data_IF_933087148659
#
_entry.id   IF_933087148659
#
_cell.length_a   1.000
_cell.length_b   1.000
_cell.length_c   1.000
_cell.angle_alpha   90.00
_cell.angle_beta   90.00
_cell.angle_gamma   90.00
#
_symmetry.space_group_name_H-M   'P 1'
#
loop_
_entity.id
_entity.type
_entity.pdbx_description
1 polymer ?
#
# COMPACT_ATOMS: atom_id res chain seq x y z
N UNK A 1 43.34 -30.58 52.99
CA UNK A 1 43.12 -30.71 51.74
C UNK A 1 41.85 -30.54 51.07
N UNK A 2 40.52 -30.15 51.92
CA UNK A 2 39.21 -29.71 51.17
C UNK A 2 38.79 -28.41 50.65
N UNK A 3 39.55 -27.44 51.52
CA UNK A 3 39.01 -25.94 50.95
C UNK A 3 40.12 -25.30 50.43
N UNK A 4 40.70 -26.33 49.48
CA UNK A 4 41.03 -25.04 48.37
C UNK A 4 40.87 -25.33 47.35
N UNK A 5 39.60 -26.36 46.78
CA UNK A 5 38.99 -26.83 45.70
C UNK A 5 37.70 -25.87 45.45
N UNK A 6 37.20 -25.67 46.68
CA UNK A 6 36.25 -24.90 46.75
C UNK A 6 36.57 -23.40 46.41
N UNK A 7 37.56 -22.75 46.54
CA UNK A 7 37.86 -21.16 46.26
C UNK A 7 38.19 -21.56 44.48
N UNK A 8 38.35 -22.09 44.10
CA UNK A 8 38.76 -22.12 43.18
C UNK A 8 37.54 -22.09 41.83
N UNK A 9 36.52 -23.04 42.17
CA UNK A 9 35.13 -22.53 41.78
C UNK A 9 34.68 -21.41 42.24
N UNK A 10 34.73 -21.11 42.79
CA UNK A 10 33.93 -20.08 43.70
C UNK A 10 34.19 -18.49 42.45
N UNK A 11 35.54 -18.37 42.15
CA UNK A 11 36.50 -17.42 41.31
C UNK A 11 36.25 -18.12 39.91
N UNK A 12 36.07 -18.97 39.47
CA UNK A 12 35.72 -19.32 38.13
C UNK A 12 34.05 -18.54 38.06
N UNK A 13 33.05 -18.94 38.94
CA UNK A 13 31.59 -19.20 39.11
C UNK A 13 31.31 -16.97 38.97
N UNK A 14 31.80 -16.48 39.85
CA UNK A 14 31.98 -15.02 39.69
C UNK A 14 32.56 -14.57 38.99
N UNK A 15 33.51 -14.91 37.91
CA UNK A 15 34.32 -14.26 36.98
C UNK A 15 33.03 -15.02 35.06
N UNK A 16 32.49 -15.94 35.30
CA UNK A 16 31.41 -16.09 34.77
C UNK A 16 30.28 -15.61 34.75
N UNK A 17 29.53 -15.34 36.06
CA UNK A 17 28.62 -14.33 35.95
C UNK A 17 29.04 -13.26 35.77
N UNK A 18 30.06 -12.23 35.65
CA UNK A 18 30.41 -11.04 34.84
C UNK A 18 30.13 -11.18 33.65
N UNK A 19 31.02 -11.80 32.95
CA UNK A 19 31.40 -12.08 31.81
C UNK A 19 29.21 -12.75 31.35
N UNK A 20 28.96 -12.79 31.43
CA UNK A 20 27.21 -13.07 31.58
C UNK A 20 26.59 -12.46 31.10
N UNK A 21 26.73 -11.21 32.89
CA UNK A 21 25.98 -9.89 32.60
C UNK A 21 26.20 -9.16 31.56
N UNK A 22 27.48 -9.52 31.39
CA UNK A 22 28.06 -8.47 29.95
C UNK A 22 27.68 -8.40 28.42
N UNK A 23 27.57 -10.28 28.76
CA UNK A 23 26.34 -10.92 27.69
C UNK A 23 25.08 -10.29 27.26
N UNK A 24 24.53 -10.55 28.43
CA UNK A 24 23.34 -10.18 28.63
C UNK A 24 23.07 -8.87 28.55
N UNK A 25 23.74 -7.74 28.81
CA UNK A 25 23.74 -6.53 28.73
C UNK A 25 23.97 -5.77 27.71
N UNK A 26 24.89 -6.84 26.74
CA UNK A 26 25.09 -6.07 25.04
C UNK A 26 24.36 -7.13 24.74
N UNK A 27 23.29 -7.79 24.98
CA UNK A 27 22.44 -8.46 23.62
C UNK A 27 21.08 -7.57 24.39
N UNK A 28 20.94 -7.40 25.53
CA UNK A 28 19.74 -6.18 25.68
C UNK A 28 19.90 -5.04 24.96
N UNK A 29 21.21 -4.41 24.96
CA UNK A 29 21.91 -3.13 24.50
C UNK A 29 21.79 -3.24 23.09
N UNK A 30 21.88 -4.55 22.18
CA UNK A 30 21.69 -4.44 20.51
C UNK A 30 20.13 -4.87 20.32
N UNK A 31 19.78 -5.38 21.02
CA UNK A 31 18.03 -5.46 21.52
C UNK A 31 17.29 -3.92 21.22
N UNK A 32 18.02 -3.49 22.43
CA UNK A 32 17.51 -1.74 22.51
C UNK A 32 18.01 -0.97 21.12
N UNK A 33 18.78 -1.14 20.86
CA UNK A 33 20.04 -0.63 19.66
C UNK A 33 18.86 -1.09 18.25
N UNK A 34 18.35 -2.14 17.90
CA UNK A 34 17.49 -2.70 16.70
C UNK A 34 16.15 -2.57 16.83
N UNK A 35 16.06 -2.26 18.41
CA UNK A 35 14.46 -1.26 18.91
C UNK A 35 14.44 0.23 18.54
N UNK A 36 15.50 0.71 18.34
CA UNK A 36 15.41 2.28 17.89
C UNK A 36 14.68 2.36 17.03
N UNK A 37 13.37 2.45 17.03
CA UNK A 37 11.96 2.41 16.10
C UNK A 37 12.57 2.01 14.77
N UNK A 38 12.45 0.87 14.14
CA UNK A 38 12.63 0.70 12.81
C UNK A 38 11.43 0.57 12.03
N UNK A 39 11.89 2.29 11.40
CA UNK A 39 10.75 3.23 10.66
C UNK A 39 10.26 2.00 9.08
N UNK A 40 9.90 0.99 9.51
CA UNK A 40 9.72 -0.20 8.67
C UNK A 40 8.47 0.63 7.71
N UNK A 41 7.57 1.53 7.60
CA UNK A 41 7.05 2.54 6.84
C UNK A 41 7.30 3.27 5.70
N UNK A 42 8.58 4.06 6.58
CA UNK A 42 9.40 5.12 5.71
C UNK A 42 10.74 4.05 4.51
N UNK A 43 10.79 2.82 5.27
CA UNK A 43 11.92 1.61 4.46
C UNK A 43 10.88 1.24 3.09
N UNK A 44 9.51 1.26 3.39
CA UNK A 44 9.04 0.74 2.65
C UNK A 44 8.63 2.25 1.40
N UNK A 45 8.32 3.14 2.11
CA UNK A 45 8.33 3.91 0.96
C UNK A 45 9.86 4.79 0.48
N UNK A 46 10.45 4.82 0.85
CA UNK A 46 12.21 4.52 0.49
C UNK A 46 12.67 3.96 -0.52
N UNK A 47 11.91 2.94 -0.25
CA UNK A 47 12.14 1.41 -1.62
C UNK A 47 11.20 1.90 -3.09
N UNK A 48 10.50 2.68 -2.80
CA UNK A 48 9.44 2.87 -3.74
C UNK A 48 10.29 4.77 -4.22
N UNK A 49 10.71 5.38 -3.67
CA UNK A 49 11.69 6.43 -4.11
C UNK A 49 12.88 5.69 -5.35
N UNK A 50 13.37 4.82 -4.56
CA UNK A 50 14.63 4.11 -5.31
C UNK A 50 13.97 3.65 -6.56
N UNK A 51 12.46 2.90 -6.79
CA UNK A 51 12.27 3.17 -8.15
C UNK A 51 11.78 3.49 -8.82
N UNK A 52 11.59 5.05 -8.68
CA UNK A 52 11.13 6.26 -9.37
C UNK A 52 11.93 7.21 -9.63
N UNK A 53 11.45 7.72 -11.19
CA UNK A 53 12.38 8.78 -11.53
C UNK A 53 11.72 10.21 -11.12
N UNK A 54 12.13 11.55 -10.34
CA UNK A 54 11.52 12.20 -9.51
C UNK A 54 12.47 13.44 -10.13
N UNK A 55 11.84 13.97 -11.23
CA UNK A 55 12.94 15.27 -12.25
C UNK A 55 12.32 16.72 -11.57
N UNK A 56 11.50 16.56 -10.46
CA UNK A 56 11.02 17.58 -9.87
C UNK A 56 11.43 18.13 -8.37
N UNK A 57 12.08 16.92 -7.92
CA UNK A 57 12.31 16.95 -6.55
C UNK A 57 11.51 16.37 -5.40
N UNK A 58 10.36 16.03 -5.75
CA UNK A 58 9.05 15.77 -5.29
C UNK A 58 9.10 14.83 -3.95
N UNK A 59 9.65 14.12 -4.01
CA UNK A 59 10.66 13.13 -3.32
C UNK A 59 11.42 13.09 -2.08
N UNK A 60 12.09 14.62 -2.42
CA UNK A 60 13.62 15.20 -1.68
C UNK A 60 13.34 15.26 -0.01
N UNK A 61 12.78 15.15 0.42
CA UNK A 61 12.38 15.62 1.95
C UNK A 61 12.36 13.78 2.41
N UNK A 62 11.98 12.94 1.44
CA UNK A 62 12.10 11.38 2.13
C UNK A 62 13.51 11.24 2.68
N UNK A 63 13.32 11.36 3.91
CA UNK A 63 14.43 10.52 4.21
C UNK A 63 14.35 9.31 5.76
N UNK A 64 14.87 8.30 5.31
CA UNK A 64 14.38 7.45 5.72
C UNK A 64 15.14 6.96 7.05
N UNK A 65 16.47 7.72 7.50
CA UNK A 65 16.82 7.72 8.55
C UNK A 65 16.43 8.43 10.08
N UNK A 66 15.14 9.19 9.07
CA UNK A 66 14.48 9.75 10.64
C UNK A 66 13.29 8.52 11.50
N UNK A 67 12.43 9.01 12.13
CA UNK A 67 11.98 8.03 13.13
C UNK A 67 10.86 7.36 12.51
N UNK A 68 10.11 8.14 11.90
CA UNK A 68 9.32 7.81 11.24
C UNK A 68 9.04 9.13 9.72
N UNK A 69 7.75 8.43 8.69
CA UNK A 69 7.85 9.39 7.68
C UNK A 69 6.80 10.42 7.52
N UNK A 70 6.36 10.56 9.18
CA UNK A 70 4.92 11.69 8.86
C UNK A 70 5.38 13.24 8.46
N UNK A 71 6.59 13.22 8.97
CA UNK A 71 7.56 14.90 8.18
C UNK A 71 7.75 15.09 7.03
N UNK A 72 7.39 14.31 6.34
CA UNK A 72 7.85 14.00 4.67
C UNK A 72 6.50 14.67 3.94
N UNK A 73 7.07 15.35 2.80
CA UNK A 73 5.92 15.69 2.29
C UNK A 73 5.18 14.84 1.06
N UNK A 74 3.87 15.20 1.12
CA UNK A 74 3.11 14.12 0.47
C UNK A 74 2.35 12.70 0.90
N UNK A 75 3.42 12.90 2.43
CA UNK A 75 2.75 11.41 3.49
C UNK A 75 2.15 12.67 4.79
N UNK A 76 0.97 11.69 4.87
CA UNK A 76 0.02 12.06 6.02
C UNK A 76 0.03 10.80 7.11
N UNK A 77 0.08 11.07 8.30
CA UNK A 77 0.43 10.08 9.33
C UNK A 77 -0.95 9.95 9.79
N UNK A 78 -1.76 8.88 11.12
CA UNK A 78 -2.56 9.17 12.12
C UNK A 78 -2.36 9.71 13.00
N UNK A 79 -2.66 9.80 14.43
CA UNK A 79 -2.70 10.18 15.55
C UNK A 79 -1.37 9.71 16.23
N UNK A 80 -1.27 7.81 15.73
CA UNK A 80 -0.31 7.00 16.23
C UNK A 80 0.74 7.23 15.17
N UNK A 81 1.37 8.08 14.46
CA UNK A 81 2.77 7.94 13.44
C UNK A 81 2.70 7.28 12.51
N UNK A 82 1.44 6.49 12.01
CA UNK A 82 1.17 5.50 11.07
C UNK A 82 0.44 6.04 9.89
N UNK A 83 1.35 5.74 8.69
CA UNK A 83 0.51 6.25 7.28
C UNK A 83 -0.23 5.84 7.03
N UNK A 84 -1.05 7.04 6.58
CA UNK A 84 -2.64 6.89 6.07
C UNK A 84 -2.91 7.34 4.61
N UNK A 85 -2.02 8.10 4.30
CA UNK A 85 -2.09 8.91 2.97
C UNK A 85 -0.91 9.04 1.98
N UNK A 86 -0.70 8.54 1.07
CA UNK A 86 0.43 8.85 0.07
C UNK A 86 0.03 9.96 -1.29
N UNK A 87 0.47 11.15 -1.10
CA UNK A 87 -0.79 11.50 -2.45
C UNK A 87 1.03 11.99 -3.25
N UNK A 88 0.85 11.71 -4.56
CA UNK A 88 2.00 11.88 -5.35
C UNK A 88 1.41 12.12 -6.67
N UNK A 89 0.33 12.28 -6.50
CA UNK A 89 -0.85 12.97 -8.00
C UNK A 89 -0.02 13.88 -8.91
N UNK A 90 0.07 13.95 -9.85
CA UNK A 90 0.42 15.32 -10.78
C UNK A 90 2.08 15.62 -10.49
N UNK A 91 2.88 14.51 -10.02
CA UNK A 91 4.25 14.90 -9.68
C UNK A 91 5.42 14.58 -10.96
N UNK A 92 4.79 14.29 -12.04
CA UNK A 92 5.75 13.63 -13.28
C UNK A 92 6.57 12.30 -12.46
N UNK A 93 6.05 12.21 -12.01
CA UNK A 93 7.21 10.45 -11.57
C UNK A 93 7.21 9.72 -12.61
N UNK A 94 8.28 8.91 -12.94
CA UNK A 94 8.45 7.54 -13.73
C UNK A 94 8.97 6.89 -12.88
N UNK A 95 9.29 5.39 -13.34
CA UNK A 95 9.00 4.52 -13.22
C UNK A 95 8.18 2.98 -12.66
N UNK A 96 8.21 2.05 -11.64
CA UNK A 96 7.76 1.27 -11.87
C UNK A 96 7.08 1.35 -9.77
N UNK A 97 5.91 0.71 -9.42
CA UNK A 97 5.61 0.50 -8.52
C UNK A 97 6.51 -0.74 -7.70
N UNK A 98 6.50 -0.55 -6.50
CA UNK A 98 7.36 -1.72 -5.86
C UNK A 98 6.56 -2.74 -4.47
N UNK A 99 6.70 -3.93 -4.62
CA UNK A 99 5.66 -4.89 -3.73
C UNK A 99 5.94 -4.36 -2.29
N UNK A 100 7.23 -3.42 -1.56
CA UNK A 100 7.08 -2.91 -0.38
C UNK A 100 5.95 -2.05 0.06
N UNK A 101 5.14 -1.37 -1.04
CA UNK A 101 4.35 -0.46 -1.08
C UNK A 101 2.55 -1.20 0.06
N UNK A 102 3.08 -2.69 0.08
CA UNK A 102 2.00 -3.58 0.36
C UNK A 102 2.43 -3.81 1.99
N UNK A 103 3.39 -3.15 2.35
CA UNK A 103 3.62 -2.81 3.85
C UNK A 103 3.26 -2.28 5.09
N UNK A 104 2.36 -1.20 4.69
CA UNK A 104 1.87 -0.32 4.83
C UNK A 104 0.02 -0.35 5.30
N UNK A 105 0.19 -0.95 6.98
CA UNK A 105 -0.74 -1.38 7.18
C UNK A 105 -1.85 -0.55 7.33
N UNK A 106 -1.88 0.91 7.97
CA UNK A 106 -2.77 1.34 8.29
C UNK A 106 -3.13 2.67 6.79
N UNK A 107 -2.69 2.46 5.64
CA UNK A 107 -2.54 3.23 4.46
C UNK A 107 -4.39 2.92 4.10
N UNK A 108 -4.96 4.57 3.85
CA UNK A 108 -6.00 4.21 3.12
C UNK A 108 -6.08 4.91 1.88
N UNK A 109 -5.62 5.73 1.65
CA UNK A 109 -5.77 6.84 0.41
C UNK A 109 -3.74 6.09 -0.24
N UNK A 110 -4.15 5.98 -1.82
CA UNK A 110 -2.78 5.74 -2.15
C UNK A 110 -3.05 6.52 -3.30
N UNK A 111 -2.65 7.37 -4.02
CA UNK A 111 -2.60 8.81 -4.99
C UNK A 111 -1.32 8.82 -5.71
N UNK A 112 -1.42 8.31 -6.81
CA UNK A 112 -0.45 8.39 -8.10
C UNK A 112 -1.15 8.79 -8.87
N UNK A 113 -1.87 9.30 -9.51
CA UNK A 113 -2.59 9.60 -11.12
C UNK A 113 -1.77 10.65 -11.42
N UNK A 114 -2.09 10.88 -12.49
CA UNK A 114 -1.47 12.02 -13.71
C UNK A 114 0.29 11.95 -13.29
N UNK A 115 0.62 10.47 -13.70
CA UNK A 115 2.19 10.62 -13.63
C UNK A 115 2.60 9.46 -14.88
N UNK A 116 3.81 9.17 -15.03
CA UNK A 116 4.48 8.39 -16.29
C UNK A 116 4.75 7.10 -15.24
N UNK A 117 4.44 6.74 -14.71
CA UNK A 117 4.49 5.18 -13.68
C UNK A 117 4.37 4.25 -15.17
N UNK A 118 5.04 3.32 -14.89
CA UNK A 118 5.01 1.89 -15.61
C UNK A 118 5.04 0.93 -15.25
N UNK A 119 5.10 -0.51 -15.56
CA UNK A 119 4.78 -1.67 -15.03
C UNK A 119 3.68 -2.88 -14.63
N UNK A 120 3.47 -3.06 -13.53
CA UNK A 120 2.19 -3.83 -13.53
C UNK A 120 1.86 -3.64 -12.11
N UNK A 121 1.01 -3.48 -11.81
CA UNK A 121 0.24 -3.25 -10.47
C UNK A 121 0.50 -4.31 -9.41
N UNK A 122 1.62 -4.71 -8.27
CA UNK A 122 2.17 -5.07 -7.52
C UNK A 122 0.54 -5.98 -6.76
N UNK A 123 1.06 -7.70 -6.64
CA UNK A 123 -0.13 -8.30 -5.91
C UNK A 123 -0.10 -8.09 -4.17
N UNK A 124 0.83 -7.28 -4.00
CA UNK A 124 0.78 -7.35 -2.88
C UNK A 124 0.37 -5.74 -1.77
N UNK A 125 -0.03 -5.34 -3.40
CA UNK A 125 -1.11 -4.31 -2.42
C UNK A 125 -2.53 -4.47 -2.02
N UNK A 126 -2.93 -5.71 -2.19
CA UNK A 126 -4.36 -6.56 -2.18
C UNK A 126 -3.88 -6.52 -0.20
N UNK A 127 -2.85 -6.54 0.67
CA UNK A 127 -2.32 -6.47 1.90
C UNK A 127 -2.86 -5.62 2.37
N UNK A 128 -3.00 -4.07 1.57
CA UNK A 128 -3.33 -2.72 2.58
C UNK A 128 -4.90 -3.03 2.99
N UNK A 129 -4.92 -3.98 3.77
CA UNK A 129 -6.61 -4.13 4.73
C UNK A 129 -7.32 -2.96 4.76
N UNK A 130 -6.78 -1.70 4.96
CA UNK A 130 -7.25 -0.31 5.31
C UNK A 130 -7.63 0.53 4.25
N UNK A 131 -6.99 0.07 3.20
CA UNK A 131 -7.32 0.98 1.74
C UNK A 131 -8.89 1.59 1.38
N UNK A 132 -8.94 2.60 1.33
CA UNK A 132 -10.06 3.33 0.94
C UNK A 132 -10.13 3.75 -1.15
N UNK A 133 -9.05 4.51 -0.93
CA UNK A 133 -8.78 4.84 -2.71
C UNK A 133 -7.27 4.45 -2.98
N UNK A 134 -7.41 4.00 -4.02
CA UNK A 134 -6.44 3.63 -5.19
C UNK A 134 -6.77 4.19 -6.53
N UNK A 135 -5.57 5.32 -6.53
CA UNK A 135 -5.82 6.48 -7.87
C UNK A 135 -4.66 5.77 -8.54
N UNK A 136 -4.67 5.25 -9.56
CA UNK A 136 -3.57 4.98 -10.99
C UNK A 136 -3.98 5.43 -12.06
N UNK A 137 -5.22 6.41 -12.21
CA UNK A 137 -5.64 6.74 -13.50
C UNK A 137 -4.42 8.06 -14.18
N UNK A 138 -4.16 7.74 -15.64
CA UNK A 138 -3.69 8.35 -16.12
C UNK A 138 -2.34 7.95 -15.93
N UNK A 139 -1.63 6.81 -16.08
CA UNK A 139 -0.52 6.33 -15.67
C UNK A 139 0.00 5.58 -17.16
N UNK A 140 0.91 5.00 -16.73
CA UNK A 140 1.43 3.94 -18.04
C UNK A 140 1.59 2.38 -17.66
N UNK A 141 0.83 2.38 -17.29
CA UNK A 141 0.68 0.67 -16.66
C UNK A 141 0.47 -0.22 -17.62
N UNK A 142 0.51 -1.35 -17.13
CA UNK A 142 0.32 -2.85 -17.91
C UNK A 142 0.11 -3.70 -17.29
N UNK A 143 -0.22 -4.79 -17.51
CA UNK A 143 -0.83 -5.85 -17.31
C UNK A 143 -2.25 -6.18 -16.82
N UNK A 144 -2.79 -6.88 -16.17
CA UNK A 144 -4.09 -6.94 -15.42
C UNK A 144 -4.17 -6.75 -14.27
N UNK A 145 -5.08 -6.11 -13.78
CA UNK A 145 -5.16 -5.70 -11.85
C UNK A 145 -5.02 -7.05 -11.32
N UNK A 146 -5.02 -7.06 -10.20
CA UNK A 146 -4.44 -8.08 -9.86
C UNK A 146 -5.49 -8.69 -8.81
N UNK A 147 -5.98 -10.04 -9.25
CA UNK A 147 -7.13 -10.62 -8.04
C UNK A 147 -6.83 -10.40 -6.79
N UNK A 148 -5.71 -10.01 -6.14
CA UNK A 148 -5.70 -9.37 -4.50
C UNK A 148 -6.32 -8.79 -4.25
N UNK A 149 -6.42 -7.83 -5.08
CA UNK A 149 -7.30 -6.50 -4.82
C UNK A 149 -9.01 -6.52 -4.57
N UNK A 150 -9.13 -7.54 -5.08
CA UNK A 150 -10.82 -8.47 -4.19
C UNK A 150 -10.71 -8.77 -3.09
N UNK A 151 -9.30 -8.84 -2.09
CA UNK A 151 -9.45 -8.56 -0.82
C UNK A 151 -9.73 -7.72 -0.07
N UNK A 152 -9.79 -6.33 -0.58
CA UNK A 152 -9.66 -5.11 0.01
C UNK A 152 -11.27 -4.80 0.43
N UNK A 153 -11.64 -4.89 1.23
CA UNK A 153 -12.81 -4.94 2.07
C UNK A 153 -13.13 -3.69 1.77
N UNK A 154 -12.58 -2.82 2.36
CA UNK A 154 -12.60 -0.74 2.34
C UNK A 154 -12.86 -0.27 1.41
N UNK A 155 -12.14 -1.04 0.25
CA UNK A 155 -11.55 -0.55 -0.75
C UNK A 155 -13.18 0.08 -1.71
N UNK A 156 -13.03 1.37 -1.63
CA UNK A 156 -14.46 2.30 -2.04
C UNK A 156 -13.97 2.93 -3.55
N UNK A 157 -13.25 3.29 -3.96
CA UNK A 157 -12.88 3.89 -5.36
C UNK A 157 -11.45 3.13 -5.85
N UNK A 158 -11.71 2.61 -6.95
CA UNK A 158 -10.41 2.10 -8.25
C UNK A 158 -10.28 2.75 -8.98
N UNK A 159 -9.61 3.30 -9.63
CA UNK A 159 -9.43 4.48 -10.70
C UNK A 159 -8.31 4.12 -11.43
N UNK A 160 -8.27 3.06 -12.37
CA UNK A 160 -7.51 2.87 -13.17
C UNK A 160 -7.60 3.41 -14.79
N UNK A 161 -6.34 3.33 -15.46
CA UNK A 161 -6.64 3.95 -17.48
C UNK A 161 -6.62 2.17 -17.98
N UNK A 162 -8.11 1.62 -17.99
CA UNK A 162 -7.84 0.51 -18.69
C UNK A 162 -8.32 1.03 -20.20
N UNK A 163 -7.88 0.97 -21.57
CA UNK A 163 -8.30 0.72 -22.48
C UNK A 163 -9.35 -0.80 -22.37
N UNK A 164 -11.06 -0.38 -23.22
CA UNK A 164 -11.97 -0.98 -23.40
C UNK A 164 -11.71 -2.28 -23.74
N UNK A 165 -10.20 -2.62 -24.62
CA UNK A 165 -9.80 -4.20 -25.13
C UNK A 165 -9.42 -5.38 -23.84
N UNK A 166 -9.46 -4.61 -22.44
CA UNK A 166 -8.63 -5.66 -21.28
C UNK A 166 -9.58 -5.96 -20.24
N UNK A 167 -11.33 -5.77 -20.59
CA UNK A 167 -12.32 -5.58 -19.94
C UNK A 167 -12.73 -7.31 -19.83
N UNK A 168 -11.97 -8.40 -20.60
CA UNK A 168 -12.09 -10.04 -20.27
C UNK A 168 -11.73 -10.52 -18.87
N UNK A 169 -10.59 -9.73 -18.37
CA UNK A 169 -10.15 -10.43 -16.98
C UNK A 169 -11.29 -10.03 -15.47
N UNK A 170 -11.72 -9.14 -16.03
CA UNK A 170 -12.54 -8.19 -14.40
C UNK A 170 -14.22 -9.11 -13.90
N UNK A 171 -13.96 -10.30 -15.05
CA UNK A 171 -14.98 -11.44 -14.91
C UNK A 171 -15.23 -11.94 -13.32
N UNK A 172 -13.69 -11.81 -13.10
CA UNK A 172 -13.56 -12.70 -11.72
C UNK A 172 -13.75 -11.51 -10.34
N UNK A 173 -13.63 -10.44 -10.72
CA UNK A 173 -13.52 -9.04 -9.85
C UNK A 173 -15.30 -8.86 -9.31
N UNK A 174 -15.82 -8.94 -10.61
CA UNK A 174 -17.14 -8.77 -10.92
C UNK A 174 -18.35 -10.49 -10.52
N UNK A 175 -18.09 -11.17 -10.44
CA UNK A 175 -18.34 -12.35 -9.20
C UNK A 175 -19.40 -11.95 -8.53
N UNK A 176 -19.21 -10.94 -7.64
CA UNK A 176 -19.37 -9.84 -7.25
C UNK A 176 -21.25 -9.32 -7.48
N UNK A 177 -20.82 -8.84 -9.09
CA UNK A 177 -21.68 -8.16 -9.26
C UNK A 177 -23.27 -9.17 -10.67
N UNK A 178 -24.25 -9.11 -9.99
CA UNK A 178 -25.40 -9.35 -10.31
C UNK A 178 -25.52 -9.42 -12.16
N UNK A 179 -25.71 -10.57 -12.33
CA UNK A 179 -26.13 -10.63 -13.85
C UNK A 179 -27.12 -9.48 -14.71
N UNK A 180 -27.44 -8.89 -13.75
CA UNK A 180 -27.76 -7.19 -14.30
C UNK A 180 -26.92 -6.58 -15.22
N UNK A 181 -26.15 -6.53 -14.52
CA UNK A 181 -25.08 -5.54 -15.25
C UNK A 181 -24.59 -5.80 -16.51
N UNK A 182 -24.37 -7.46 -16.54
CA UNK A 182 -24.18 -7.69 -17.55
C UNK A 182 -24.80 -7.53 -19.03
N UNK A 183 -25.92 -7.54 -18.53
CA UNK A 183 -27.53 -7.13 -19.69
C UNK A 183 -27.82 -5.71 -19.72
N UNK A 184 -27.23 -5.01 -18.90
CA UNK A 184 -27.08 -3.83 -18.78
C UNK A 184 -26.05 -3.12 -19.70
N UNK A 185 -24.87 -3.65 -19.43
CA UNK A 185 -23.69 -3.24 -20.93
C UNK A 185 -24.15 -3.44 -22.16
N UNK A 186 -24.91 -4.63 -22.30
CA UNK A 186 -24.81 -5.44 -23.81
C UNK A 186 -25.85 -4.38 -24.00
N UNK A 187 -27.01 -4.25 -23.17
CA UNK A 187 -28.10 -3.63 -23.71
C UNK A 187 -27.44 -1.90 -23.84
N UNK A 188 -27.04 -1.10 -23.00
CA UNK A 188 -26.29 -0.16 -23.49
C UNK A 188 -25.39 0.13 -24.74
N UNK A 189 -24.82 -0.78 -24.80
CA UNK A 189 -24.45 -0.78 -26.11
C UNK A 189 -25.14 -1.03 -27.48
N UNK A 190 -25.96 -1.94 -27.15
CA UNK A 190 -27.00 -2.06 -28.37
C UNK A 190 -28.11 -0.40 -28.69
N UNK A 191 -27.79 0.21 -28.03
CA UNK A 191 -28.94 1.29 -27.52
C UNK A 191 -27.84 2.31 -27.89
N UNK A 192 -26.53 2.32 -27.90
CA UNK A 192 -26.54 3.68 -28.38
C UNK A 192 -26.61 4.89 -29.57
N UNK A 193 -27.76 4.70 -29.86
CA UNK A 193 -28.44 5.38 -30.49
C UNK A 193 -29.84 6.52 -30.19
N UNK A 194 -29.65 6.93 -28.86
CA UNK A 194 -30.04 8.72 -28.38
C UNK A 194 -30.34 8.54 -26.92
N UNK A 195 -29.55 9.37 -26.87
CA UNK A 195 -29.45 9.61 -25.45
C UNK A 195 -29.79 10.44 -24.43
N UNK A 196 -30.36 10.83 -22.97
CA UNK A 196 -30.36 11.55 -21.81
C UNK A 196 -31.15 11.82 -21.14
N UNK A 197 -32.18 10.45 -20.68
CA UNK A 197 -33.57 10.97 -19.46
C UNK A 197 -33.20 10.19 -18.56
N UNK A 198 -32.78 8.88 -18.81
CA UNK A 198 -32.80 7.95 -17.79
C UNK A 198 -32.10 8.13 -16.46
N UNK A 199 -30.83 8.92 -16.77
CA UNK A 199 -29.66 9.32 -15.34
C UNK A 199 -30.51 9.10 -13.94
N UNK A 200 -31.37 10.15 -13.54
CA UNK A 200 -32.20 10.66 -12.21
C UNK A 200 -33.22 9.90 -12.03
N UNK A 201 -33.68 8.32 -12.99
CA UNK A 201 -34.69 7.27 -12.14
C UNK A 201 -34.24 6.67 -11.24
N UNK A 202 -32.71 6.24 -11.74
CA UNK A 202 -32.09 5.24 -10.95
C UNK A 202 -31.20 5.09 -9.37
N UNK A 203 -31.02 6.63 -9.23
CA UNK A 203 -30.39 6.15 -8.27
C UNK A 203 -30.88 6.03 -6.89
N UNK A 204 -32.39 6.20 -7.13
CA UNK A 204 -33.06 5.73 -6.11
C UNK A 204 -33.46 3.46 -5.82
N UNK A 205 -33.37 3.23 -6.65
CA UNK A 205 -33.16 1.76 -6.55
C UNK A 205 -32.32 1.09 -6.20
N UNK A 206 -31.06 1.99 -6.46
CA UNK A 206 -29.81 1.09 -5.97
C UNK A 206 -29.29 0.80 -4.79
N UNK A 207 -29.83 1.45 -3.87
CA UNK A 207 -29.36 1.95 -2.19
C UNK A 207 -29.16 0.77 -1.14
N UNK A 208 -28.81 -0.78 -1.63
CA UNK A 208 -29.28 -1.72 -1.00
C UNK A 208 -28.10 -2.48 -1.32
N UNK A 209 -26.99 -2.13 -2.27
CA UNK A 209 -26.01 -3.46 -2.48
C UNK A 209 -24.39 -2.24 -2.62
N UNK A 210 -24.03 -3.15 -1.28
CA UNK A 210 -22.57 -2.73 -1.28
C UNK A 210 -21.66 -3.21 -2.35
N UNK A 211 -21.49 -2.64 -3.74
CA UNK A 211 -20.48 -2.74 -4.83
C UNK A 211 -19.55 -1.71 -4.56
N UNK A 212 -18.42 -2.10 -4.72
CA UNK A 212 -17.40 -1.37 -5.03
C UNK A 212 -17.50 -0.95 -6.25
N UNK A 213 -17.22 0.48 -6.50
CA UNK A 213 -17.46 1.18 -7.50
C UNK A 213 -16.23 1.36 -8.47
N UNK A 214 -15.90 0.77 -9.35
CA UNK A 214 -14.80 1.36 -10.78
C UNK A 214 -15.31 2.16 -11.02
N UNK A 215 -14.96 3.88 -11.14
CA UNK A 215 -15.27 4.91 -11.90
C UNK A 215 -14.42 5.01 -12.77
N UNK A 216 -14.57 5.10 -14.39
CA UNK A 216 -14.04 4.97 -15.18
C UNK A 216 -13.92 6.33 -15.38
N UNK A 217 -13.13 7.16 -15.95
CA UNK A 217 -12.68 8.76 -16.03
C UNK A 217 -13.26 8.99 -17.57
N UNK A 218 -14.05 9.56 -16.92
CA UNK A 218 -15.12 10.33 -18.53
C UNK A 218 -13.68 11.26 -19.14
N UNK A 219 -14.06 10.70 -20.78
CA UNK A 219 -13.06 11.65 -21.34
C UNK A 219 -13.64 13.10 -21.80
#
# INVERSE_FOLDING_TARGET
MRMRFFWSCMERVTSWCFMGQFLICAILVLDVMLKVSANSEGDALNSLKNSLTDPGDVLQSWDSTLVNPCTWFHVTCSNDNSVIRVDLGNANLSGQLVPQLGQLPNLQYLELYSNNITGKIPIELGNLKNLVSLDLYVNKLTGPIPDSLSNLKKLRFLYDMLPFSRIFNLQNLLKSVSFCYFIYVLACILLTRNMFYDYLIFTRHCNNIKKKTIILPYQ
#
